data_IF_733222719028
#
_entry.id   IF_733222719028
#
_cell.length_a   1.000
_cell.length_b   1.000
_cell.length_c   1.000
_cell.angle_alpha   90.00
_cell.angle_beta   90.00
_cell.angle_gamma   90.00
#
_symmetry.space_group_name_H-M   'P 1'
#
loop_
_entity.id
_entity.type
_entity.pdbx_description
1 polymer ?
#
# COMPACT_ATOMS: atom_id res chain seq x y z
N UNK A 1 33.91 -23.46 28.55
CA UNK A 1 34.43 -22.97 27.48
C UNK A 1 33.22 -22.64 26.02
N UNK A 2 33.32 -21.51 25.81
CA UNK A 2 31.27 -21.10 24.85
C UNK A 2 31.73 -21.33 23.63
N UNK A 3 31.54 -22.66 22.99
CA UNK A 3 31.94 -23.25 21.85
C UNK A 3 30.95 -22.28 20.62
N UNK A 4 31.24 -21.03 20.49
CA UNK A 4 30.86 -19.83 19.40
C UNK A 4 30.92 -21.11 18.36
N UNK A 5 29.51 -21.76 17.98
CA UNK A 5 28.96 -22.30 16.92
C UNK A 5 29.38 -21.36 15.56
N UNK A 6 30.57 -21.23 14.63
CA UNK A 6 31.01 -20.62 13.42
C UNK A 6 29.88 -20.45 12.68
N UNK A 7 29.11 -19.53 12.13
CA UNK A 7 28.00 -19.66 11.31
C UNK A 7 29.17 -19.77 9.84
N UNK A 8 28.52 -20.90 10.16
CA UNK A 8 28.72 -21.44 8.17
C UNK A 8 28.35 -20.06 7.76
N UNK A 9 29.26 -19.53 6.27
CA UNK A 9 28.44 -18.42 5.39
C UNK A 9 27.50 -19.47 4.47
N UNK A 10 26.62 -18.84 4.29
CA UNK A 10 25.39 -19.35 3.29
C UNK A 10 26.24 -19.68 2.29
N UNK A 11 25.82 -20.92 1.62
CA UNK A 11 26.18 -21.22 0.37
C UNK A 11 25.40 -20.25 -0.78
N UNK A 12 26.48 -19.61 -1.53
CA UNK A 12 25.69 -18.96 -2.74
C UNK A 12 24.53 -19.39 -3.37
N UNK A 13 23.91 -18.50 -3.98
CA UNK A 13 22.76 -18.56 -4.82
C UNK A 13 22.74 -19.03 -6.26
N UNK A 14 22.46 -20.24 -6.49
CA UNK A 14 22.13 -20.36 -7.81
C UNK A 14 20.77 -20.08 -8.42
N UNK A 15 20.72 -20.05 -9.71
CA UNK A 15 19.37 -19.61 -10.73
C UNK A 15 17.86 -20.52 -9.94
N UNK A 16 18.14 -21.74 -9.98
CA UNK A 16 17.55 -22.88 -9.64
C UNK A 16 17.31 -22.65 -7.73
N UNK A 17 18.33 -22.00 -7.00
CA UNK A 17 17.63 -21.37 -5.80
C UNK A 17 17.16 -20.38 -5.45
N UNK A 18 17.30 -19.31 -6.28
CA UNK A 18 16.61 -17.63 -6.40
C UNK A 18 15.27 -17.92 -7.07
N UNK A 19 14.45 -19.10 -8.18
CA UNK A 19 14.03 -19.70 -8.14
C UNK A 19 13.23 -20.30 -6.75
N UNK A 20 13.21 -21.26 -6.63
CA UNK A 20 13.24 -21.56 -4.94
C UNK A 20 12.36 -20.52 -3.85
N UNK A 21 13.33 -19.94 -3.96
CA UNK A 21 12.91 -18.68 -3.22
C UNK A 21 11.77 -17.83 -3.31
N UNK A 22 11.87 -17.12 -4.60
CA UNK A 22 10.66 -17.06 -5.51
C UNK A 22 9.42 -17.30 -5.00
N UNK A 23 9.47 -18.59 -5.92
CA UNK A 23 8.17 -19.67 -5.64
C UNK A 23 7.38 -19.58 -3.96
N UNK A 24 8.33 -20.05 -3.23
CA UNK A 24 7.92 -19.86 -1.43
C UNK A 24 7.22 -18.69 -1.10
N UNK A 25 8.36 -17.30 -1.83
CA UNK A 25 7.58 -16.18 -1.15
C UNK A 25 6.21 -15.73 -1.93
N UNK A 26 6.19 -16.23 -3.02
CA UNK A 26 4.54 -15.84 -3.84
C UNK A 26 3.57 -16.87 -3.29
N UNK A 27 3.93 -18.14 -2.72
CA UNK A 27 3.13 -19.35 -2.07
C UNK A 27 2.44 -18.34 -1.15
N UNK A 28 3.32 -17.48 -0.28
CA UNK A 28 2.87 -17.27 0.92
C UNK A 28 2.25 -15.84 1.44
N UNK A 29 2.80 -15.07 0.10
CA UNK A 29 2.63 -13.35 0.33
C UNK A 29 1.98 -13.00 -0.49
N UNK A 30 0.68 -12.20 -0.69
CA UNK A 30 0.56 -11.27 -1.96
C UNK A 30 1.58 -10.56 -2.26
N UNK A 31 2.32 -10.01 -3.14
CA UNK A 31 3.32 -9.18 -3.19
C UNK A 31 2.99 -8.75 -4.57
N UNK A 32 4.18 -7.58 -5.30
CA UNK A 32 4.55 -7.01 -6.46
C UNK A 32 5.56 -7.32 -6.80
N UNK A 33 5.59 -7.02 -8.15
CA UNK A 33 6.61 -7.48 -8.99
C UNK A 33 7.77 -6.46 -8.27
N UNK A 34 7.93 -4.95 -7.84
CA UNK A 34 9.25 -4.44 -7.20
C UNK A 34 9.59 -4.89 -5.77
N UNK A 35 8.46 -5.58 -4.87
CA UNK A 35 8.21 -6.36 -3.85
C UNK A 35 9.31 -7.54 -3.86
N UNK A 36 8.68 -8.36 -4.89
CA UNK A 36 9.35 -9.51 -5.44
C UNK A 36 11.02 -9.42 -5.32
N UNK A 37 11.08 -8.19 -6.61
CA UNK A 37 12.50 -8.09 -7.25
C UNK A 37 13.77 -7.77 -5.67
N UNK A 38 12.84 -6.63 -4.84
CA UNK A 38 13.75 -6.18 -3.97
C UNK A 38 13.89 -7.23 -2.70
N UNK A 39 12.98 -8.34 -2.37
CA UNK A 39 13.30 -9.62 -1.55
C UNK A 39 14.34 -10.53 -2.51
N UNK A 40 14.53 -10.62 -3.62
CA UNK A 40 15.74 -11.39 -4.55
C UNK A 40 16.83 -10.88 -4.27
N UNK A 41 16.89 -9.01 -5.05
CA UNK A 41 17.86 -8.76 -4.99
C UNK A 41 18.88 -8.51 -3.65
N UNK A 42 17.84 -8.67 -1.88
CA UNK A 42 18.56 -8.51 -1.01
C UNK A 42 18.90 -9.93 -0.62
N UNK A 43 18.75 -10.94 -1.20
CA UNK A 43 18.70 -12.34 -1.01
C UNK A 43 20.49 -12.90 -1.49
N UNK A 44 20.47 -12.09 -3.01
CA UNK A 44 21.86 -11.79 -3.25
C UNK A 44 22.79 -11.06 -2.58
N UNK A 45 22.31 -10.29 -2.47
CA UNK A 45 23.28 -9.24 -1.65
C UNK A 45 23.67 -10.29 -0.37
N UNK A 46 22.98 -10.57 0.36
CA UNK A 46 23.09 -11.62 1.49
C UNK A 46 23.70 -13.21 1.60
N UNK A 47 23.65 -13.66 0.25
CA UNK A 47 24.02 -15.16 0.36
C UNK A 47 25.23 -14.95 -1.05
N UNK A 48 25.60 -13.59 -1.96
CA UNK A 48 26.44 -14.06 -3.25
C UNK A 48 25.96 -15.19 -4.56
N UNK A 49 26.25 -14.69 -5.38
CA UNK A 49 25.76 -15.48 -6.60
C UNK A 49 26.79 -16.56 -6.78
N UNK A 50 26.51 -17.31 -7.33
CA UNK A 50 27.61 -18.77 -8.01
C UNK A 50 26.52 -19.16 -9.33
N UNK A 51 27.49 -18.51 -10.65
CA UNK A 51 27.38 -18.53 -12.15
C UNK A 51 27.08 -19.71 -12.99
N UNK A 52 28.77 -20.64 -11.91
CA UNK A 52 28.50 -21.53 -12.74
C UNK A 52 27.64 -23.05 -12.46
N UNK A 53 26.41 -22.83 -11.64
CA UNK A 53 25.23 -23.45 -10.61
C UNK A 53 24.51 -23.21 -12.00
N UNK A 54 24.52 -22.52 -12.82
CA UNK A 54 22.92 -21.79 -13.35
C UNK A 54 22.46 -21.59 -14.92
N UNK A 55 22.99 -23.42 -15.13
CA UNK A 55 23.35 -23.72 -16.33
C UNK A 55 22.15 -24.59 -16.73
N UNK A 56 21.02 -23.79 -16.74
CA UNK A 56 19.50 -24.96 -17.51
C UNK A 56 18.23 -23.82 -16.78
N UNK A 57 17.39 -23.86 -17.70
CA UNK A 57 16.23 -23.34 -17.48
C UNK A 57 15.70 -21.97 -18.05
N UNK A 58 16.68 -21.27 -18.85
CA UNK A 58 16.35 -19.58 -19.76
C UNK A 58 16.69 -18.79 -18.51
N UNK A 59 17.35 -18.87 -17.32
CA UNK A 59 17.67 -17.84 -16.48
C UNK A 59 19.06 -17.21 -16.89
N UNK A 60 19.48 -16.09 -17.23
CA UNK A 60 20.65 -15.73 -17.31
C UNK A 60 21.53 -16.24 -16.27
N UNK A 61 23.22 -15.98 -16.44
CA UNK A 61 24.06 -16.98 -15.47
C UNK A 61 24.82 -15.28 -14.49
N UNK A 62 24.10 -13.88 -15.02
CA UNK A 62 23.96 -12.72 -13.84
C UNK A 62 22.79 -12.42 -13.44
N UNK A 63 23.20 -12.31 -11.82
CA UNK A 63 21.99 -12.73 -11.04
C UNK A 63 21.17 -11.68 -10.40
N UNK A 64 21.45 -10.12 -11.35
CA UNK A 64 20.93 -9.50 -11.60
C UNK A 64 19.53 -9.53 -12.76
N UNK A 65 20.25 -10.13 -13.91
CA UNK A 65 18.87 -10.70 -15.20
C UNK A 65 18.24 -11.69 -14.70
N UNK A 66 19.12 -12.47 -13.63
CA UNK A 66 18.03 -13.54 -13.12
C UNK A 66 17.14 -13.27 -12.24
N UNK A 67 16.97 -12.56 -11.59
CA UNK A 67 15.69 -12.09 -10.63
C UNK A 67 15.03 -10.91 -12.13
N UNK A 68 15.29 -10.31 -12.41
CA UNK A 68 14.56 -9.76 -13.82
C UNK A 68 13.87 -11.02 -14.44
N UNK A 69 14.87 -11.83 -15.12
CA UNK A 69 13.93 -13.40 -15.48
C UNK A 69 13.16 -13.92 -15.50
N UNK A 70 13.21 -14.40 -13.43
CA UNK A 70 11.98 -14.70 -12.70
C UNK A 70 11.02 -14.34 -12.24
N UNK A 71 11.07 -12.72 -12.39
CA UNK A 71 9.68 -11.95 -12.19
C UNK A 71 8.86 -11.63 -13.23
N UNK A 72 9.41 -11.55 -14.29
CA UNK A 72 8.83 -11.93 -15.82
C UNK A 72 8.09 -12.79 -16.02
N UNK A 73 8.60 -13.94 -15.37
CA UNK A 73 8.48 -15.40 -15.84
C UNK A 73 7.35 -15.46 -14.48
N UNK A 74 7.79 -15.13 -13.47
CA UNK A 74 6.04 -15.24 -12.40
C UNK A 74 4.91 -14.11 -12.90
N UNK A 75 5.12 -13.11 -13.42
CA UNK A 75 4.15 -12.19 -13.60
C UNK A 75 3.10 -13.08 -15.08
N UNK A 76 4.17 -13.19 -16.26
CA UNK A 76 3.45 -14.20 -17.60
C UNK A 76 2.49 -15.43 -16.65
N UNK A 77 2.91 -15.96 -15.59
CA UNK A 77 2.43 -17.24 -15.10
C UNK A 77 1.05 -17.00 -14.11
N UNK A 78 0.93 -15.53 -13.62
CA UNK A 78 -0.07 -15.27 -12.60
C UNK A 78 -0.02 -15.01 -11.54
N UNK A 79 1.25 -15.82 -10.84
CA UNK A 79 1.89 -15.35 -9.47
C UNK A 79 1.72 -14.05 -8.91
N UNK A 80 2.36 -13.23 -10.15
CA UNK A 80 2.32 -11.76 -9.64
C UNK A 80 1.05 -10.96 -10.62
N UNK A 81 0.57 -10.45 -10.33
CA UNK A 81 -0.24 -9.12 -10.35
C UNK A 81 -0.34 -8.16 -9.65
N UNK A 82 0.46 -7.01 -10.27
CA UNK A 82 0.68 -5.29 -9.89
C UNK A 82 -1.02 -4.71 -9.85
N UNK A 83 -1.52 -5.09 -10.75
CA UNK A 83 -3.05 -3.96 -10.46
C UNK A 83 -4.08 -4.78 -9.72
N UNK A 84 -3.75 -5.89 -9.18
CA UNK A 84 -4.76 -6.62 -8.35
C UNK A 84 -4.37 -6.39 -6.70
N UNK A 85 -2.89 -6.38 -6.95
CA UNK A 85 -1.78 -6.00 -5.48
C UNK A 85 -2.21 -4.35 -5.41
N UNK A 86 -2.68 -3.62 -6.34
CA UNK A 86 -2.23 -2.12 -5.69
C UNK A 86 -3.85 -2.04 -5.22
N UNK A 87 -4.44 -2.36 -6.18
CA UNK A 87 -6.07 -2.04 -5.75
C UNK A 87 -6.66 -2.70 -4.15
N UNK A 88 -5.47 -4.05 -4.22
CA UNK A 88 -6.33 -4.96 -2.50
C UNK A 88 -5.63 -3.55 -1.77
N UNK A 89 -4.64 -3.38 -1.86
CA UNK A 89 -3.43 -2.54 -0.97
C UNK A 89 -4.15 -1.11 -1.02
N UNK A 90 -4.55 -0.43 -1.53
CA UNK A 90 -5.31 0.89 -1.89
C UNK A 90 -6.82 0.52 -0.91
N UNK A 91 -7.17 -0.09 -0.81
CA UNK A 91 -8.44 -0.67 -0.45
C UNK A 91 -7.88 -1.23 1.08
N UNK A 92 -7.55 -1.95 1.40
CA UNK A 92 -7.20 -2.21 2.75
C UNK A 92 -6.53 -1.04 3.73
N UNK A 93 -5.62 -0.13 3.03
CA UNK A 93 -5.18 1.26 3.60
C UNK A 93 -6.29 2.19 3.95
N UNK A 94 -6.74 2.69 2.81
CA UNK A 94 -8.73 3.45 2.96
C UNK A 94 -9.23 2.94 4.05
N UNK A 95 -9.84 1.42 4.16
CA UNK A 95 -10.36 1.19 5.36
C UNK A 95 -10.20 1.18 6.47
N UNK A 96 -8.66 1.20 6.89
CA UNK A 96 -7.33 1.79 7.87
C UNK A 96 -7.89 3.44 7.97
N UNK A 97 -8.23 4.28 7.45
CA UNK A 97 -8.59 5.44 7.58
C UNK A 97 -7.08 6.44 7.08
N UNK A 98 -5.90 5.55 6.49
CA UNK A 98 -5.18 6.25 5.35
C UNK A 98 -5.58 7.08 4.39
N UNK A 99 -5.37 8.05 4.10
CA UNK A 99 -5.99 9.17 2.97
C UNK A 99 -4.90 8.89 1.44
N UNK A 100 -5.23 9.37 0.81
CA UNK A 100 -4.45 9.52 -0.98
C UNK A 100 -3.30 9.60 -0.62
N UNK A 101 -2.49 10.29 -0.21
CA UNK A 101 -0.80 10.49 -0.04
C UNK A 101 -0.31 9.41 0.81
N UNK A 102 -0.85 8.83 1.51
CA UNK A 102 -0.62 7.27 2.45
C UNK A 102 -0.59 6.16 1.49
N UNK A 103 -1.49 6.25 0.71
CA UNK A 103 -1.72 4.52 -0.39
C UNK A 103 -0.68 4.88 -1.60
N UNK A 104 -1.21 6.26 -2.04
CA UNK A 104 0.40 5.92 -3.21
C UNK A 104 1.81 6.20 -2.25
N UNK A 105 2.09 6.46 -1.54
CA UNK A 105 3.28 6.27 -0.40
C UNK A 105 3.45 4.94 -0.75
N UNK A 106 2.70 4.20 -0.10
CA UNK A 106 2.41 2.72 0.14
C UNK A 106 2.82 1.47 -1.18
N UNK A 107 1.77 2.04 -2.19
CA UNK A 107 2.05 1.47 -3.21
C UNK A 107 4.00 2.10 -4.28
N UNK A 108 4.11 2.89 -4.06
CA UNK A 108 5.17 3.56 -4.50
C UNK A 108 6.75 2.93 -3.49
N UNK A 109 6.54 2.38 -2.78
CA UNK A 109 7.09 1.67 -2.13
C UNK A 109 7.10 0.11 -2.43
N UNK A 110 6.14 -0.10 -2.37
CA UNK A 110 5.84 -1.52 -3.22
C UNK A 110 6.24 -1.77 -4.38
N UNK A 111 6.67 -0.41 -5.26
CA UNK A 111 7.64 -0.61 -6.74
C UNK A 111 6.22 -0.93 -7.75
N UNK A 112 5.19 -0.27 -7.22
CA UNK A 112 4.02 0.15 -8.43
C UNK A 112 4.37 1.21 -9.07
N UNK A 113 4.35 0.97 -10.79
CA UNK A 113 4.27 2.51 -11.29
C UNK A 113 3.32 3.34 -11.44
N UNK A 114 3.71 4.76 -11.42
CA UNK A 114 2.66 5.69 -11.98
C UNK A 114 1.45 5.97 -12.23
N UNK A 115 1.30 5.65 -13.62
CA UNK A 115 0.45 5.17 -13.73
C UNK A 115 -0.49 4.28 -13.22
N UNK A 116 -0.39 3.07 -13.15
CA UNK A 116 -1.21 2.29 -11.90
C UNK A 116 -1.49 2.47 -10.44
N UNK A 117 -0.32 3.54 -9.89
CA UNK A 117 -0.68 4.36 -8.43
C UNK A 117 -2.14 4.97 -8.71
N UNK A 118 -1.67 5.82 -9.62
CA UNK A 118 -2.74 7.01 -10.11
C UNK A 118 -4.29 6.24 -9.83
N UNK A 119 -4.50 5.25 -10.91
CA UNK A 119 -5.64 4.16 -11.00
C UNK A 119 -6.26 3.77 -10.32
N UNK A 120 -5.28 2.78 -9.11
CA UNK A 120 -5.92 2.32 -8.23
C UNK A 120 -5.94 3.41 -6.66
N UNK A 121 -5.43 4.70 -6.97
CA UNK A 121 -6.12 5.56 -5.81
C UNK A 121 -7.69 5.28 -5.79
N UNK A 122 -7.82 5.56 -4.24
CA UNK A 122 -8.96 6.06 -3.60
C UNK A 122 -10.10 6.88 -4.93
N UNK A 123 -11.28 6.63 -4.90
CA UNK A 123 -12.14 7.70 -5.58
C UNK A 123 -12.64 8.40 -4.31
N UNK A 124 -13.34 9.23 -4.95
CA UNK A 124 -13.47 10.68 -4.22
C UNK A 124 -14.32 9.96 -2.69
N UNK A 125 -15.76 9.02 -3.00
CA UNK A 125 -16.23 8.42 -1.93
C UNK A 125 -15.34 7.57 -0.73
N UNK A 126 -14.54 6.60 -1.80
CA UNK A 126 -13.31 5.73 -0.99
C UNK A 126 -12.12 7.26 0.10
N UNK A 127 -12.49 8.18 -0.17
CA UNK A 127 -11.40 9.25 0.03
C UNK A 127 -12.36 10.15 1.89
N UNK A 128 -13.50 10.17 1.02
CA UNK A 128 -14.70 10.63 2.73
C UNK A 128 -14.97 9.48 3.28
N UNK A 129 -15.26 7.93 2.72
CA UNK A 129 -15.10 6.97 3.93
C UNK A 129 -13.61 6.83 4.75
N UNK A 130 -12.78 6.59 4.30
CA UNK A 130 -11.57 6.55 4.87
C UNK A 130 -10.85 7.83 5.89
N UNK A 131 -11.36 8.97 5.41
CA UNK A 131 -11.33 10.20 6.67
C UNK A 131 -12.42 9.82 7.84
N UNK A 132 -13.72 9.61 7.26
CA UNK A 132 -14.46 9.45 8.75
C UNK A 132 -14.12 8.07 9.51
N UNK A 133 -13.70 6.99 8.95
CA UNK A 133 -13.04 5.89 9.33
C UNK A 133 -11.82 6.44 10.53
N UNK A 134 -11.36 7.28 10.05
CA UNK A 134 -10.26 7.53 10.90
C UNK A 134 -10.88 8.63 11.94
N UNK A 135 -11.69 9.09 11.81
CA UNK A 135 -12.07 10.53 12.66
C UNK A 135 -12.97 9.56 13.65
N UNK A 136 -13.60 8.65 13.44
CA UNK A 136 -14.51 7.64 14.41
C UNK A 136 -13.48 7.26 15.25
N UNK A 137 -12.89 6.63 14.68
CA UNK A 137 -11.82 5.99 15.48
C UNK A 137 -10.97 6.69 16.47
N UNK A 138 -10.65 7.84 16.04
CA UNK A 138 -9.56 8.79 16.99
C UNK A 138 -10.87 9.80 17.88
N UNK A 139 -12.12 9.58 17.82
CA UNK A 139 -12.98 10.53 18.37
C UNK A 139 -13.07 12.26 17.82
N UNK A 140 -13.16 12.43 17.05
CA UNK A 140 -12.61 13.81 16.28
C UNK A 140 -13.90 14.34 15.63
N UNK A 141 -14.15 15.80 15.71
CA UNK A 141 -14.61 16.20 14.76
C UNK A 141 -16.03 15.68 15.44
N UNK A 142 -17.09 15.55 14.25
CA UNK A 142 -18.32 15.05 14.81
C UNK A 142 -18.80 13.75 15.70
N UNK A 143 -17.52 12.93 15.75
CA UNK A 143 -17.34 12.02 16.75
C UNK A 143 -16.53 12.33 18.56
N UNK A 144 -16.43 13.23 18.26
CA UNK A 144 -15.67 13.68 19.78
C UNK A 144 -16.91 13.72 20.86
N UNK A 145 -16.51 13.25 22.07
CA UNK A 145 -17.57 12.99 22.95
C UNK A 145 -18.11 14.50 23.59
N UNK A 146 -19.49 14.60 23.20
CA UNK A 146 -19.92 15.84 24.29
C UNK A 146 -19.50 16.52 25.27
N UNK A 147 -18.70 15.51 26.41
CA UNK A 147 -17.93 15.92 27.74
C UNK A 147 -17.06 16.33 27.53
N UNK A 148 -16.14 16.40 26.21
CA UNK A 148 -14.92 17.72 26.41
C UNK A 148 -15.34 18.63 25.06
N UNK A 149 -14.75 20.35 25.64
CA UNK A 149 -14.83 21.30 24.77
C UNK A 149 -13.75 20.83 23.59
N UNK A 150 -14.39 20.42 22.67
CA UNK A 150 -13.72 19.24 21.44
C UNK A 150 -13.91 20.04 19.62
N UNK A 151 -15.15 20.38 20.23
CA UNK A 151 -15.52 21.57 18.78
C UNK A 151 -15.16 22.50 18.63
N UNK A 152 -14.97 23.22 20.06
CA UNK A 152 -14.54 25.18 20.34
C UNK A 152 -13.53 25.15 21.11
N UNK A 153 -12.00 24.59 20.85
CA UNK A 153 -11.25 24.51 21.31
C UNK A 153 -10.18 24.27 20.43
N UNK A 154 -9.53 25.81 19.97
CA UNK A 154 -9.00 25.92 18.48
C UNK A 154 -7.55 24.98 18.79
N UNK A 155 -6.91 24.56 19.94
CA UNK A 155 -5.58 23.83 19.63
C UNK A 155 -6.14 21.90 19.62
N UNK A 156 -7.54 21.95 20.29
CA UNK A 156 -8.01 20.79 20.13
C UNK A 156 -7.90 20.26 18.41
N UNK A 157 -8.50 21.45 17.90
CA UNK A 157 -8.75 21.33 16.41
C UNK A 157 -7.65 21.47 15.70
N UNK A 158 -6.75 21.80 16.39
CA UNK A 158 -5.40 21.96 15.37
C UNK A 158 -4.40 20.68 15.38
N UNK A 159 -5.07 19.99 16.60
CA UNK A 159 -4.05 18.64 17.05
C UNK A 159 -4.87 17.56 15.95
N UNK A 160 -6.30 17.77 15.72
CA UNK A 160 -6.95 16.86 15.53
C UNK A 160 -6.79 17.21 13.67
N UNK A 161 -6.59 18.45 12.85
CA UNK A 161 -5.68 18.97 11.47
C UNK A 161 -4.53 17.96 11.21
N UNK A 162 -3.36 18.24 12.63
CA UNK A 162 -2.43 17.44 12.13
C UNK A 162 -2.00 15.80 12.03
N UNK A 163 -3.37 15.88 12.82
CA UNK A 163 -3.26 13.90 12.77
C UNK A 163 -4.21 13.75 11.31
N UNK A 164 -4.82 14.20 10.63
CA UNK A 164 -5.45 13.88 9.69
C UNK A 164 -4.53 13.64 8.11
N UNK A 165 -3.63 15.14 8.34
CA UNK A 165 -2.73 15.23 7.25
C UNK A 165 -1.61 14.33 7.49
N UNK A 166 -1.36 13.81 8.39
CA UNK A 166 -0.10 12.71 9.07
C UNK A 166 -0.87 11.57 8.68
N UNK A 167 -2.08 10.81 8.15
CA UNK A 167 -2.60 10.12 8.04
C UNK A 167 -2.75 10.23 6.19
N UNK A 168 -1.90 11.43 5.85
CA UNK A 168 -2.54 11.53 4.57
C UNK A 168 -3.34 11.76 3.85
N UNK A 169 -4.38 12.28 4.30
CA UNK A 169 -5.47 12.89 3.81
C UNK A 169 -4.98 14.53 3.16
N UNK A 170 -5.64 14.76 2.17
CA UNK A 170 -5.41 16.46 1.77
C UNK A 170 -6.35 17.32 2.58
N UNK A 171 -5.95 18.62 2.81
CA UNK A 171 -6.20 19.62 3.57
C UNK A 171 -7.76 20.21 3.66
N UNK A 172 -8.13 20.02 2.50
CA UNK A 172 -9.82 20.36 2.30
C UNK A 172 -10.84 19.42 2.66
N UNK A 173 -10.10 17.90 2.26
CA UNK A 173 -11.12 16.48 3.32
C UNK A 173 -10.72 16.90 4.54
N UNK A 174 -9.48 17.05 5.16
CA UNK A 174 -9.15 17.47 6.40
C UNK A 174 -10.23 18.32 7.41
N UNK A 175 -10.63 19.64 6.41
CA UNK A 175 -10.71 20.74 6.73
C UNK A 175 -12.39 20.09 6.58
N UNK A 176 -13.23 19.99 5.91
CA UNK A 176 -14.40 19.50 5.69
C UNK A 176 -14.82 18.72 6.55
N UNK A 177 -13.98 17.62 7.09
CA UNK A 177 -14.45 16.69 8.30
C UNK A 177 -14.80 17.30 9.87
N UNK A 178 -13.72 18.73 9.86
CA UNK A 178 -13.67 19.20 11.50
C UNK A 178 -14.32 19.95 11.49
N UNK A 179 -15.03 20.56 9.94
CA UNK A 179 -16.38 21.37 10.11
C UNK A 179 -17.96 20.86 10.28
N UNK A 180 -17.81 19.23 9.85
CA UNK A 180 -18.77 18.58 10.41
C UNK A 180 -19.17 18.71 12.37
N UNK A 181 -20.84 18.89 12.44
CA UNK A 181 -20.74 19.22 14.25
C UNK A 181 -21.65 17.68 14.33
N UNK A 182 -22.07 17.15 13.75
CA UNK A 182 -22.97 15.92 14.04
C UNK A 182 -22.35 14.42 13.08
N UNK A 183 -22.28 13.19 13.62
CA UNK A 183 -22.44 12.33 13.13
C UNK A 183 -23.27 11.76 12.11
N UNK A 184 -24.29 12.85 11.86
CA UNK A 184 -25.88 12.77 10.77
C UNK A 184 -25.09 13.51 9.61
N UNK A 185 -24.85 14.97 10.13
CA UNK A 185 -23.86 15.69 9.00
C UNK A 185 -22.86 14.99 8.40
N UNK A 186 -21.95 14.03 9.12
CA UNK A 186 -21.07 13.19 8.40
C UNK A 186 -21.85 12.29 7.12
N UNK A 187 -22.60 11.26 8.04
CA UNK A 187 -23.73 10.49 6.83
C UNK A 187 -23.96 11.12 5.68
N UNK A 188 -24.86 12.31 5.62
CA UNK A 188 -24.77 12.94 4.76
C UNK A 188 -24.01 13.52 3.99
N UNK A 189 -22.63 13.95 4.45
CA UNK A 189 -21.93 14.61 3.51
C UNK A 189 -21.17 13.10 2.64
N UNK A 190 -21.18 12.10 3.79
CA UNK A 190 -20.60 11.10 2.58
C UNK A 190 -21.74 10.55 1.43
N UNK A 191 -23.11 10.63 1.95
CA UNK A 191 -24.00 10.08 0.86
C UNK A 191 -23.99 11.63 -0.24
N UNK A 192 -23.27 12.72 -0.16
CA UNK A 192 -23.88 13.73 -1.40
C UNK A 192 -22.79 13.01 -2.60
N UNK A 193 -22.04 12.29 -2.34
CA UNK A 193 -20.83 11.80 -3.17
C UNK A 193 -21.69 10.86 -4.05
N UNK A 194 -22.75 10.43 -3.64
CA UNK A 194 -23.59 9.33 -4.57
C UNK A 194 -24.40 9.86 -5.89
N UNK A 195 -24.63 11.35 -5.35
CA UNK A 195 -25.81 12.29 -5.94
C UNK A 195 -24.73 12.89 -7.74
N UNK A 196 -23.62 13.10 -7.04
CA UNK A 196 -22.65 13.91 -7.99
C UNK A 196 -22.14 12.64 -9.30
N UNK A 197 -22.24 11.35 -8.83
CA UNK A 197 -21.96 10.38 -10.03
C UNK A 197 -23.39 10.59 -10.96
N UNK A 198 -24.98 10.62 -10.32
CA UNK A 198 -25.88 9.80 -10.96
C UNK A 198 -25.90 11.14 -12.24
N UNK A 199 -25.47 12.37 -11.89
CA UNK A 199 -25.64 13.77 -12.90
C UNK A 199 -24.71 13.38 -14.29
N UNK A 200 -23.40 13.20 -13.85
CA UNK A 200 -22.75 12.86 -14.68
C UNK A 200 -22.33 12.11 -16.03
N UNK A 201 -23.28 10.79 -15.46
CA UNK A 201 -24.11 9.39 -16.18
C UNK A 201 -25.02 9.63 -17.46
N UNK A 202 -25.27 10.77 -17.15
CA UNK A 202 -26.66 11.24 -17.97
C UNK A 202 -26.85 12.22 -19.42
N UNK A 203 -25.28 12.54 -19.97
CA UNK A 203 -24.75 12.93 -21.18
C UNK A 203 -23.95 11.81 -21.60
N UNK A 204 -24.74 11.18 -22.52
CA UNK A 204 -23.68 10.13 -23.72
C UNK A 204 -25.07 10.27 -24.83
N UNK A 205 -25.28 11.04 -25.73
CA UNK A 205 -25.40 10.69 -26.97
C UNK A 205 -24.99 10.01 -27.86
#
# INVERSE_FOLDING_TARGET
MDRRRSRQKPRPLTAARLDELALAYVARFATSTGKLETYLRRKLRERGWDAEGSAGGGIPDDGDAAVQAIVQRFVAAGYVDDAAFAQGRARALAQRGYGARRVDAALRAAGIDAPLRTRSGPSPRQQREAVLALARRRRIGPFADASHIGASDPAARQKALAMLLRAGHEPDMARAVLALRTPQEADAWLADTDQDRHEDGGKGW
#
